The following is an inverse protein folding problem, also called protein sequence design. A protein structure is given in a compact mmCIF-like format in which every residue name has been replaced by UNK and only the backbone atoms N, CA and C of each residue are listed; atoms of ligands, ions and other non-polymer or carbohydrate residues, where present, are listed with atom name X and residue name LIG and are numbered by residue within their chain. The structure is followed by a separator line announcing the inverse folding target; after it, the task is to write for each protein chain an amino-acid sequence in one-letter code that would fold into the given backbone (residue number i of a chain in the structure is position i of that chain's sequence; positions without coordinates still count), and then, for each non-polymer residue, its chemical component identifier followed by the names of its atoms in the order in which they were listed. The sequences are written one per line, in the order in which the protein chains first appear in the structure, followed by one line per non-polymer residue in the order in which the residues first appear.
data_IF_222334050751
#
_entry.id   IF_222334050751
#
_cell.length_a   1.000
_cell.length_b   1.000
_cell.length_c   1.000
_cell.angle_alpha   90.00
_cell.angle_beta   90.00
_cell.angle_gamma   90.00
#
_symmetry.space_group_name_H-M   'P 1'
#
loop_
_entity.id
_entity.type
_entity.pdbx_description
1 polymer ?
#
# COMPACT_ATOMS: atom_id res chain seq x y z
N UNK A 1 -35.90 6.53 10.25
CA UNK A 1 -35.35 5.51 9.18
C UNK A 1 -33.46 4.73 9.65
N UNK A 2 -33.75 3.66 9.79
CA UNK A 2 -32.24 3.22 10.16
C UNK A 2 -32.21 2.89 9.10
N UNK A 3 -30.51 3.15 8.57
CA UNK A 3 -30.42 2.90 7.40
C UNK A 3 -29.57 1.65 7.98
N UNK A 4 -30.23 0.64 7.05
CA UNK A 4 -29.78 -0.83 6.71
C UNK A 4 -27.62 -1.08 6.81
N UNK A 5 -27.58 -0.77 7.66
CA UNK A 5 -25.84 -0.77 7.54
C UNK A 5 -25.55 -2.45 7.09
N UNK A 6 -24.86 -2.85 5.95
CA UNK A 6 -24.56 -4.13 5.55
C UNK A 6 -24.39 -4.86 6.58
N UNK A 7 -24.97 -6.34 6.56
CA UNK A 7 -24.67 -7.36 7.64
C UNK A 7 -23.44 -7.84 7.12
N UNK A 8 -22.58 -7.78 7.30
CA UNK A 8 -21.09 -8.36 6.84
C UNK A 8 -21.45 -9.64 8.05
N UNK A 9 -21.15 -10.79 7.48
CA UNK A 9 -21.01 -11.80 8.62
C UNK A 9 -19.19 -11.89 8.86
N UNK A 10 -19.44 -11.33 10.16
CA UNK A 10 -18.20 -11.29 11.47
C UNK A 10 -18.02 -12.48 11.88
N UNK A 11 -16.87 -13.17 11.54
CA UNK A 11 -16.12 -14.58 11.68
C UNK A 11 -16.03 -14.99 13.04
N UNK A 12 -16.72 -13.51 14.25
CA UNK A 12 -16.21 -13.94 15.62
C UNK A 12 -17.44 -14.70 15.95
N UNK A 13 -17.94 -15.87 16.90
CA UNK A 13 -19.17 -16.27 16.99
C UNK A 13 -18.94 -15.17 18.52
N UNK A 14 -20.20 -15.06 19.31
CA UNK A 14 -20.33 -14.21 20.39
C UNK A 14 -20.03 -14.50 21.18
N UNK A 15 -19.25 -13.73 22.60
CA UNK A 15 -18.64 -14.56 23.64
C UNK A 15 -17.18 -14.89 23.67
N UNK A 16 -16.37 -14.46 22.14
CA UNK A 16 -14.96 -15.34 22.32
C UNK A 16 -14.23 -14.30 21.22
N UNK A 17 -12.79 -14.48 21.59
CA UNK A 17 -12.22 -13.41 20.82
C UNK A 17 -11.96 -14.21 19.11
N UNK A 18 -11.69 -12.74 18.47
CA UNK A 18 -11.57 -13.73 17.28
C UNK A 18 -10.38 -14.85 16.50
N UNK A 19 -11.46 -15.37 15.83
CA UNK A 19 -10.43 -16.75 15.67
C UNK A 19 -9.59 -16.11 14.31
N UNK A 20 -8.26 -16.84 14.90
CA UNK A 20 -7.04 -16.14 13.85
C UNK A 20 -6.83 -17.14 12.90
N UNK A 21 -7.47 -18.69 13.10
CA UNK A 21 -7.67 -19.39 12.05
C UNK A 21 -8.33 -18.94 10.68
N UNK A 22 -9.15 -18.11 11.29
CA UNK A 22 -9.84 -17.17 9.65
C UNK A 22 -8.58 -16.37 8.53
N UNK A 23 -7.57 -16.29 9.62
CA UNK A 23 -6.93 -15.67 8.49
C UNK A 23 -5.36 -16.70 8.13
N UNK A 24 -5.39 -16.82 6.92
CA UNK A 24 -3.59 -17.42 6.42
C UNK A 24 -3.42 -17.23 4.60
N UNK A 25 -2.44 -17.54 4.41
CA UNK A 25 -2.09 -17.44 2.97
C UNK A 25 -1.94 -19.18 2.12
N UNK A 26 -2.65 -19.03 1.02
CA UNK A 26 -2.43 -20.28 0.46
C UNK A 26 -1.74 -19.60 -1.03
N UNK A 27 -0.50 -20.20 -1.54
CA UNK A 27 -0.38 -20.42 -1.99
C UNK A 27 -0.52 -21.29 -3.27
N UNK A 28 -0.53 -20.78 -5.03
CA UNK A 28 -1.32 -21.21 -5.76
C UNK A 28 -0.72 -22.01 -7.01
N UNK A 29 0.50 -21.02 -7.52
CA UNK A 29 1.70 -21.28 -8.48
C UNK A 29 2.65 -20.50 -7.89
N UNK A 30 3.91 -20.73 -8.73
CA UNK A 30 5.39 -20.66 -8.17
C UNK A 30 6.00 -19.76 -9.51
N UNK A 31 6.77 -19.11 -9.88
CA UNK A 31 7.40 -19.03 -10.63
C UNK A 31 8.87 -19.95 -10.64
N UNK A 32 9.29 -20.26 -12.08
CA UNK A 32 10.03 -21.29 -11.63
C UNK A 32 11.43 -20.26 -11.36
N UNK A 33 12.49 -20.69 -10.73
CA UNK A 33 13.81 -20.24 -10.85
C UNK A 33 14.58 -20.40 -11.82
N UNK A 34 15.37 -18.73 -12.10
CA UNK A 34 16.34 -18.98 -13.32
C UNK A 34 17.72 -18.31 -12.72
N UNK A 35 18.53 -18.76 -13.77
CA UNK A 35 19.70 -18.19 -13.71
C UNK A 35 20.06 -16.87 -13.36
N UNK A 36 19.31 -15.92 -13.83
CA UNK A 36 18.97 -14.60 -13.39
C UNK A 36 18.25 -14.24 -12.16
N UNK A 37 17.84 -15.11 -11.82
CA UNK A 37 16.60 -14.38 -10.20
C UNK A 37 17.40 -14.14 -9.27
N UNK A 38 16.82 -13.40 -8.23
CA UNK A 38 17.85 -12.25 -7.77
C UNK A 38 17.93 -12.97 -6.17
N UNK A 39 16.73 -14.04 -5.90
CA UNK A 39 17.20 -14.84 -4.63
C UNK A 39 18.20 -15.88 -4.79
N UNK A 40 18.54 -16.29 -3.54
CA UNK A 40 18.86 -17.21 -3.01
C UNK A 40 18.80 -18.34 -3.80
N UNK A 41 20.42 -18.83 -4.62
CA UNK A 41 20.51 -19.63 -5.39
C UNK A 41 20.09 -19.64 -6.68
N UNK A 42 19.78 -18.72 -7.24
CA UNK A 42 18.65 -18.08 -8.30
C UNK A 42 17.46 -18.27 -8.25
N UNK A 43 16.53 -18.50 -7.26
CA UNK A 43 15.34 -18.45 -6.39
C UNK A 43 14.67 -16.72 -7.24
N UNK A 44 13.49 -16.97 -7.53
CA UNK A 44 12.26 -15.93 -8.33
C UNK A 44 11.39 -16.88 -6.95
N UNK A 45 11.02 -15.21 -6.22
CA UNK A 45 9.71 -15.73 -5.22
C UNK A 45 8.64 -15.26 -5.43
N UNK A 46 7.95 -14.78 -6.48
CA UNK A 46 7.17 -14.64 -7.67
C UNK A 46 6.21 -15.50 -7.22
N UNK A 47 4.90 -15.75 -6.80
CA UNK A 47 3.87 -16.45 -7.07
C UNK A 47 2.40 -16.04 -7.12
N UNK A 48 1.20 -16.97 -7.29
CA UNK A 48 0.03 -16.72 -7.29
C UNK A 48 -0.74 -17.29 -5.70
N UNK A 49 -1.20 -16.50 -5.14
CA UNK A 49 -2.14 -17.56 -3.84
C UNK A 49 -3.52 -16.89 -3.75
N UNK A 50 -3.83 -16.56 -2.19
CA UNK A 50 -4.90 -16.44 -1.84
C UNK A 50 -4.97 -15.76 -0.05
N UNK A 51 -5.06 -14.68 -0.03
CA UNK A 51 -5.30 -13.90 1.28
C UNK A 51 -6.38 -14.24 1.69
N UNK A 52 -6.61 -15.17 2.91
CA UNK A 52 -8.37 -15.59 3.89
C UNK A 52 -8.29 -14.79 4.83
N UNK A 53 -9.12 -13.78 4.83
CA UNK A 53 -9.70 -12.69 5.56
C UNK A 53 -10.79 -12.99 6.33
N UNK A 54 -11.11 -12.85 7.40
CA UNK A 54 -12.80 -12.56 7.70
C UNK A 54 -13.64 -11.91 6.84
N UNK A 55 -13.45 -10.69 6.02
CA UNK A 55 -14.28 -10.47 5.19
C UNK A 55 -14.41 -11.01 3.54
N UNK A 56 -13.34 -11.63 3.77
CA UNK A 56 -13.37 -12.62 2.20
C UNK A 56 -11.88 -12.74 1.46
N UNK A 57 -11.48 -13.00 0.52
CA UNK A 57 -10.81 -13.36 -0.40
C UNK A 57 -9.94 -12.52 -1.15
N UNK A 58 -8.35 -12.33 -1.05
CA UNK A 58 -7.89 -11.55 -1.84
C UNK A 58 -6.60 -12.45 -2.42
N UNK A 59 -7.05 -12.60 -4.25
CA UNK A 59 -6.41 -13.09 -4.87
C UNK A 59 -4.87 -12.51 -5.17
N UNK A 60 -3.76 -12.90 -4.89
CA UNK A 60 -2.64 -12.26 -5.34
C UNK A 60 -1.79 -12.67 -6.41
N UNK A 61 -1.31 -11.97 -7.44
CA UNK A 61 -0.84 -10.53 -6.64
C UNK A 61 -1.76 -9.61 -6.75
N UNK A 62 -1.93 -8.39 -5.89
CA UNK A 62 -3.21 -7.71 -6.04
C UNK A 62 -2.79 -6.37 -5.31
N UNK A 63 -3.54 -5.49 -6.03
CA UNK A 63 -3.49 -3.54 -5.94
C UNK A 63 -4.36 -3.70 -4.99
N UNK A 64 -3.94 -2.82 -4.03
CA UNK A 64 -4.67 -2.09 -2.87
C UNK A 64 -5.10 -0.89 -2.94
N UNK A 65 -6.15 -0.27 -3.57
CA UNK A 65 -6.38 1.15 -3.63
C UNK A 65 -6.48 1.69 -2.27
N UNK A 66 -5.89 3.20 -2.03
CA UNK A 66 -5.93 3.91 -0.83
C UNK A 66 -7.00 4.92 -0.72
N UNK A 67 -8.00 4.71 0.13
CA UNK A 67 -8.77 5.48 0.64
C UNK A 67 -8.13 6.28 1.76
N UNK A 68 -7.64 6.70 2.13
CA UNK A 68 -6.34 8.05 3.28
C UNK A 68 -7.28 7.84 4.18
N UNK A 69 -8.37 9.07 4.24
CA UNK A 69 -9.92 9.06 5.31
C UNK A 69 -11.48 8.14 5.13
N UNK A 70 -10.86 6.97 4.78
CA UNK A 70 -11.72 6.20 4.58
C UNK A 70 -13.04 6.38 3.57
N UNK A 71 -12.38 7.55 3.01
CA UNK A 71 -13.04 7.27 1.28
C UNK A 71 -11.52 7.18 0.44
N UNK A 72 -12.37 6.42 -1.06
CA UNK A 72 -11.47 7.20 -1.89
C UNK A 72 -11.87 8.37 -2.58
N UNK A 73 -11.26 9.20 -2.69
CA UNK A 73 -11.10 10.84 -3.18
C UNK A 73 -12.41 11.00 -5.04
N UNK A 74 -13.29 11.25 -4.76
CA UNK A 74 -14.13 11.44 -5.50
C UNK A 74 -14.68 10.19 -6.17
N UNK A 75 -14.42 8.98 -5.34
CA UNK A 75 -15.36 7.61 -5.74
C UNK A 75 -15.88 7.26 -4.78
N UNK A 76 -16.96 6.42 -4.98
CA UNK A 76 -17.31 5.33 -3.56
C UNK A 76 -17.10 4.41 -3.62
N UNK A 77 -17.18 3.56 -2.55
CA UNK A 77 -17.27 2.37 -2.44
C UNK A 77 -17.27 0.91 -2.92
N UNK A 78 -18.66 1.24 -3.36
CA UNK A 78 -19.57 0.41 -4.42
C UNK A 78 -18.94 0.67 -5.50
N UNK A 79 -18.16 1.67 -6.28
CA UNK A 79 -18.00 1.91 -7.42
C UNK A 79 -16.23 1.75 -7.94
N UNK A 80 -15.46 1.15 -6.21
CA UNK A 80 -13.93 0.43 -6.25
C UNK A 80 -14.49 -1.05 -6.05
N UNK A 81 -15.44 -1.17 -5.99
CA UNK A 81 -16.06 -2.97 -5.97
C UNK A 81 -16.01 -3.30 -7.50
N UNK A 82 -17.01 -2.52 -8.58
CA UNK A 82 -17.26 -2.16 -10.15
C UNK A 82 -15.97 -2.31 -10.40
N UNK A 83 -14.83 -2.09 -10.27
CA UNK A 83 -13.46 -2.00 -11.11
C UNK A 83 -12.90 -2.90 -10.69
N UNK A 84 -13.26 -3.90 -9.87
CA UNK A 84 -12.75 -4.94 -9.52
C UNK A 84 -11.68 -4.95 -8.23
N UNK A 85 -11.53 -3.99 -7.55
CA UNK A 85 -10.93 -3.62 -6.26
C UNK A 85 -11.59 -5.14 -5.38
N UNK A 86 -9.99 -5.42 -4.68
CA UNK A 86 -10.67 -6.61 -4.01
C UNK A 86 -10.34 -6.29 -2.25
N UNK A 87 -9.86 -4.96 -2.15
CA UNK A 87 -9.60 -4.47 -0.68
C UNK A 87 -9.09 -3.44 -0.67
N UNK A 88 -9.68 -2.34 0.26
CA UNK A 88 -9.02 -1.31 0.20
C UNK A 88 -7.91 -0.90 1.58
N UNK A 89 -7.28 0.50 1.51
CA UNK A 89 -6.32 0.42 2.45
C UNK A 89 -6.91 1.84 2.71
N UNK A 90 -6.59 2.16 4.18
CA UNK A 90 -6.72 3.49 5.03
C UNK A 90 -5.64 3.62 5.89
N UNK A 91 -5.74 5.32 5.81
CA UNK A 91 -4.43 5.34 7.09
C UNK A 91 -4.73 5.53 8.45
N UNK A 92 -4.22 4.62 9.60
CA UNK A 92 -4.67 4.99 10.66
C UNK A 92 -4.63 6.68 11.64
N UNK A 93 -3.32 7.22 11.10
CA UNK A 93 -3.24 8.46 11.50
C UNK A 93 -4.59 9.13 11.22
N UNK A 94 -4.54 9.22 9.73
CA UNK A 94 -5.79 9.88 9.12
C UNK A 94 -7.11 10.05 10.34
N UNK A 95 -7.73 9.20 9.89
CA UNK A 95 -8.17 7.67 11.25
C UNK A 95 -8.56 8.52 12.32
N UNK A 96 -7.13 8.32 13.34
CA UNK A 96 -7.45 8.92 14.60
C UNK A 96 -7.08 10.50 14.18
N UNK A 97 -7.06 11.01 13.32
CA UNK A 97 -7.32 12.90 13.62
C UNK A 97 -8.74 13.02 13.08
N UNK A 98 -9.36 11.93 12.61
CA UNK A 98 -10.36 12.31 12.33
C UNK A 98 -11.64 11.35 11.40
N UNK A 99 -12.26 10.87 12.10
CA UNK A 99 -13.20 11.15 12.78
C UNK A 99 -12.44 10.99 14.11
N UNK A 100 -11.87 10.26 14.18
CA UNK A 100 -11.80 9.53 16.10
C UNK A 100 -11.77 8.20 15.59
N UNK A 101 -10.78 6.95 16.50
CA UNK A 101 -10.55 5.60 16.08
C UNK A 101 -11.90 5.02 16.95
N UNK A 102 -12.82 6.13 18.00
CA UNK A 102 -13.75 5.46 18.94
C UNK A 102 -14.96 5.44 18.11
N UNK A 103 -15.14 6.67 17.14
CA UNK A 103 -16.43 6.37 15.95
C UNK A 103 -16.58 5.13 15.23
N UNK A 104 -15.19 5.18 14.52
CA UNK A 104 -15.09 3.24 13.84
C UNK A 104 -15.61 2.38 14.48
N UNK A 105 -15.02 2.27 15.96
CA UNK A 105 -15.14 0.80 17.06
C UNK A 105 -16.27 0.88 16.90
N UNK A 106 -17.33 2.38 17.25
CA UNK A 106 -18.61 2.30 17.48
C UNK A 106 -19.67 2.32 16.17
N UNK A 107 -18.81 1.90 15.13
CA UNK A 107 -19.66 1.77 13.78
C UNK A 107 -19.28 0.28 13.48
N UNK A 108 -18.82 -0.11 13.93
CA UNK A 108 -18.86 -1.87 14.22
C UNK A 108 -17.38 -2.06 13.07
N UNK A 109 -16.62 -1.20 13.01
CA UNK A 109 -15.13 -1.72 12.15
C UNK A 109 -15.14 -0.81 10.76
N UNK A 110 -13.85 -0.20 10.16
CA UNK A 110 -13.52 0.17 9.13
C UNK A 110 -14.40 0.17 8.04
N UNK A 111 -14.71 -1.33 7.38
CA UNK A 111 -15.55 -1.81 6.26
C UNK A 111 -16.92 -1.66 6.47
N UNK A 112 -17.82 -1.54 7.91
CA UNK A 112 -19.18 -1.10 7.50
C UNK A 112 -18.95 0.43 8.15
N UNK A 113 -18.48 1.20 8.14
CA UNK A 113 -18.26 2.97 8.39
C UNK A 113 -18.24 3.45 6.66
N UNK A 114 -17.07 2.56 6.33
CA UNK A 114 -17.47 2.69 4.62
C UNK A 114 -18.48 2.14 3.88
N UNK A 115 -18.90 1.60 4.08
CA UNK A 115 -20.09 0.63 3.26
C UNK A 115 -19.06 -0.48 2.34
N UNK A 116 -18.07 -0.68 3.16
CA UNK A 116 -17.19 -1.71 1.85
C UNK A 116 -17.55 -3.34 2.38
N UNK A 117 -18.00 -4.12 1.81
CA UNK A 117 -17.94 -5.55 1.97
C UNK A 117 -16.62 -6.56 1.58
N UNK A 118 -15.60 -6.41 1.58
CA UNK A 118 -14.57 -6.64 1.09
C UNK A 118 -13.21 -6.39 2.26
N UNK A 119 -12.22 -7.38 2.64
CA UNK A 119 -11.41 -6.90 3.48
C UNK A 119 -11.22 -5.61 3.03
N UNK A 120 -9.99 -5.11 4.28
CA UNK A 120 -9.67 -3.80 4.27
C UNK A 120 -8.20 -4.24 5.45
N UNK A 121 -7.24 -2.90 5.07
CA UNK A 121 -6.24 -2.74 5.73
C UNK A 121 -5.81 -1.40 6.38
N UNK A 122 -4.83 -1.72 7.44
CA UNK A 122 -4.75 -0.11 7.73
C UNK A 122 -3.10 0.14 7.86
N UNK A 123 -2.56 1.45 7.66
CA UNK A 123 -0.93 1.69 7.70
C UNK A 123 -0.68 1.80 9.38
N UNK A 124 0.09 1.53 9.83
CA UNK A 124 0.69 1.95 11.54
C UNK A 124 0.73 3.41 11.66
N UNK A 125 0.42 4.61 11.05
CA UNK A 125 0.20 5.80 11.20
C UNK A 125 2.09 6.43 11.51
N UNK A 126 2.69 5.52 10.95
CA UNK A 126 4.46 5.97 11.21
C UNK A 126 4.90 6.73 9.82
N UNK A 127 4.15 6.76 8.92
CA UNK A 127 4.73 7.55 8.05
C UNK A 127 4.45 8.60 8.16
N UNK A 128 3.00 8.74 8.05
CA UNK A 128 2.43 10.58 8.42
C UNK A 128 3.12 10.95 9.31
N UNK A 129 3.25 10.51 10.80
CA UNK A 129 3.91 11.03 11.62
C UNK A 129 5.31 11.42 11.73
N UNK A 130 5.88 10.30 11.11
CA UNK A 130 7.58 11.19 11.35
C UNK A 130 7.45 11.70 9.75
N UNK A 131 6.34 12.14 8.12
CA UNK A 131 6.62 12.93 7.49
C UNK A 131 6.48 14.33 8.00
N UNK A 132 5.54 14.35 8.58
CA UNK A 132 5.37 15.82 9.60
C UNK A 132 6.74 16.65 10.35
N UNK A 133 7.46 15.32 10.70
CA UNK A 133 8.86 15.67 11.66
C UNK A 133 10.29 16.47 10.50
N UNK A 134 9.81 16.25 8.98
CA UNK A 134 10.90 16.34 8.43
C UNK A 134 10.76 17.50 6.53
N UNK A 135 9.19 18.22 6.93
CA UNK A 135 8.95 18.80 5.91
C UNK A 135 8.98 18.24 4.23
N UNK A 136 8.08 16.91 3.91
CA UNK A 136 8.74 15.67 3.49
C UNK A 136 8.15 16.47 1.98
N UNK A 137 8.50 17.54 1.17
CA UNK A 137 8.04 17.62 -0.79
C UNK A 137 9.15 16.78 -1.04
N UNK A 138 9.76 16.59 -0.76
CA UNK A 138 10.98 15.41 -1.78
C UNK A 138 11.83 14.68 -1.49
N UNK A 139 11.88 14.29 0.10
CA UNK A 139 12.99 13.22 0.62
C UNK A 139 12.26 12.12 0.51
N UNK A 140 11.34 11.74 -0.46
CA UNK A 140 10.70 10.17 -0.28
C UNK A 140 10.44 10.23 -1.68
N UNK A 141 11.45 11.06 -2.55
CA UNK A 141 11.87 10.13 -4.01
C UNK A 141 12.84 9.35 -4.02
N UNK A 142 12.40 8.12 -4.30
CA UNK A 142 12.85 7.18 -5.24
C UNK A 142 13.87 6.93 -5.28
N UNK A 143 14.27 8.17 -6.29
CA UNK A 143 15.19 9.00 -6.71
C UNK A 143 16.43 10.43 -6.02
N UNK A 144 17.10 9.77 -5.68
CA UNK A 144 18.37 10.76 -4.60
C UNK A 144 18.89 11.20 -5.61
N UNK A 145 19.32 11.08 -7.23
CA UNK A 145 20.35 11.50 -8.07
C UNK A 145 20.68 13.53 -8.33
N UNK A 146 21.31 13.98 -7.77
CA UNK A 146 21.84 15.13 -7.91
C UNK A 146 21.17 15.79 -6.39
N UNK A 147 20.06 15.10 -5.30
CA UNK A 147 19.85 15.71 -4.16
C UNK A 147 21.37 16.50 -3.23
N UNK A 148 21.15 17.54 -3.08
CA UNK A 148 22.16 18.47 -1.65
C UNK A 148 21.56 17.86 -0.25
N UNK A 149 22.74 17.84 0.75
CA UNK A 149 21.80 17.85 2.21
C UNK A 149 20.75 18.79 2.43
N UNK A 150 20.89 20.12 1.94
CA UNK A 150 20.47 20.99 1.93
C UNK A 150 19.10 21.27 1.65
N UNK A 151 18.73 19.64 0.80
CA UNK A 151 17.26 19.96 0.19
C UNK A 151 15.82 19.22 1.73
N UNK A 152 16.69 18.35 2.41
CA UNK A 152 16.38 17.32 3.26
C UNK A 152 15.55 18.10 4.28
N UNK A 153 15.77 19.70 4.59
CA UNK A 153 14.68 20.29 5.67
C UNK A 153 14.36 21.24 5.10
N UNK A 154 13.19 21.73 4.58
CA UNK A 154 12.92 22.77 4.24
C UNK A 154 13.10 23.70 4.96
N UNK A 155 14.25 24.92 4.37
CA UNK A 155 14.75 25.78 5.10
C UNK A 155 13.66 26.79 5.93
N UNK A 156 13.51 26.98 7.35
CA UNK A 156 12.44 27.60 7.77
C UNK A 156 10.81 27.05 8.56
N UNK A 157 11.09 25.52 7.96
CA UNK A 157 9.83 24.66 8.93
C UNK A 157 10.18 24.58 9.83
N UNK A 158 9.44 24.76 11.18
CA UNK A 158 9.10 24.01 12.24
C UNK A 158 9.44 22.78 11.99
N UNK A 159 10.44 21.81 12.88
CA UNK A 159 10.32 20.43 12.69
C UNK A 159 9.08 19.95 14.01
N UNK A 160 7.86 19.53 13.34
CA UNK A 160 6.58 18.93 13.94
C UNK A 160 6.36 17.41 14.28
N UNK A 161 7.77 16.65 14.30
CA UNK A 161 7.73 15.58 15.32
C UNK A 161 9.16 15.00 15.37
N UNK A 162 9.51 14.14 16.72
CA UNK A 162 10.69 13.80 17.27
C UNK A 162 10.48 12.22 18.08
N UNK A 163 11.35 11.52 16.93
CA UNK A 163 11.29 10.43 17.10
C UNK A 163 11.97 9.94 18.32
N UNK A 164 11.85 9.11 19.63
CA UNK A 164 12.83 8.26 20.61
C UNK A 164 12.54 7.12 20.70
N UNK A 165 13.03 6.38 21.94
CA UNK A 165 13.28 5.03 22.01
C UNK A 165 11.85 4.45 22.04
N UNK A 166 11.13 5.14 22.93
CA UNK A 166 9.91 4.59 23.03
C UNK A 166 8.55 5.09 22.00
N UNK A 167 8.83 5.92 21.10
CA UNK A 167 7.90 6.06 19.69
C UNK A 167 8.51 7.44 19.36
N UNK A 168 6.96 7.87 18.85
CA UNK A 168 7.24 9.56 18.67
C UNK A 168 6.19 10.36 18.77
N UNK A 169 6.57 11.65 19.24
CA UNK A 169 5.73 12.58 19.41
C UNK A 169 5.62 13.86 18.44
N UNK A 170 4.62 14.36 18.14
CA UNK A 170 4.42 15.57 16.93
C UNK A 170 3.07 16.66 17.07
N UNK A 171 3.20 17.30 16.49
CA UNK A 171 2.40 18.30 16.69
C UNK A 171 1.29 17.95 15.07
N UNK A 172 0.01 17.72 15.58
CA UNK A 172 -1.03 17.75 14.86
C UNK A 172 -1.42 18.94 13.80
N UNK A 173 -1.51 18.28 12.27
CA UNK A 173 -1.33 19.65 11.30
C UNK A 173 -3.10 19.93 11.04
N UNK A 174 -4.05 19.95 11.92
CA UNK A 174 -5.28 20.34 11.97
C UNK A 174 -5.13 21.59 13.24
N UNK A 175 -5.18 21.35 14.47
CA UNK A 175 -4.93 22.24 15.31
C UNK A 175 -3.92 22.33 16.61
N UNK A 176 -2.63 21.67 15.85
CA UNK A 176 -1.20 22.04 16.75
C UNK A 176 -1.10 20.91 18.08
N UNK A 177 -2.20 20.80 18.62
CA UNK A 177 -2.32 19.74 19.62
C UNK A 177 -1.00 18.87 19.63
N UNK A 178 -0.43 18.20 20.80
CA UNK A 178 0.74 17.41 20.93
C UNK A 178 0.33 15.70 21.22
N UNK A 179 0.36 15.41 20.13
CA UNK A 179 -0.01 13.65 20.65
C UNK A 179 1.14 12.68 20.34
N UNK A 180 1.45 11.67 20.47
CA UNK A 180 1.86 10.79 21.19
C UNK A 180 2.08 9.63 20.27
N UNK A 181 2.88 8.46 19.49
CA UNK A 181 2.14 7.33 19.03
C UNK A 181 3.73 6.72 19.40
N UNK A 182 3.18 5.52 19.86
CA UNK A 182 4.44 4.24 20.44
C UNK A 182 3.71 3.23 19.67
N UNK A 183 4.06 1.62 19.93
CA UNK A 183 4.09 0.52 19.83
C UNK A 183 2.47 0.52 19.74
N UNK A 184 2.07 0.40 21.28
CA UNK A 184 1.13 0.36 21.91
C UNK A 184 0.10 0.91 22.04
N UNK A 185 0.34 2.04 21.23
CA UNK A 185 -0.92 3.46 21.00
C UNK A 185 -1.34 3.31 19.36
N UNK A 186 -0.34 2.85 18.56
CA UNK A 186 -0.71 2.44 17.60
C UNK A 186 -1.69 0.85 16.92
N UNK A 187 -0.98 -0.20 18.22
CA UNK A 187 -1.95 -1.01 17.90
C UNK A 187 -3.61 -0.90 18.49
N UNK A 188 -3.39 -0.09 19.57
CA UNK A 188 -4.61 0.43 20.13
C UNK A 188 -5.82 1.06 19.02
N UNK A 189 -5.23 2.13 18.45
CA UNK A 189 -5.47 2.88 17.17
C UNK A 189 -6.48 1.95 16.32
N UNK A 190 -5.57 1.40 15.51
CA UNK A 190 -5.86 -0.27 14.39
C UNK A 190 -6.60 -0.85 15.14
N UNK A 191 -6.65 -1.79 16.24
CA UNK A 191 -7.42 -2.30 17.14
C UNK A 191 -9.50 -1.48 16.88
N UNK A 192 -8.83 -0.50 17.17
CA UNK A 192 -10.69 0.08 17.05
C UNK A 192 -10.60 0.69 15.67
N UNK A 193 -10.12 0.73 14.81
CA UNK A 193 -10.67 1.10 13.51
C UNK A 193 -10.93 -0.37 12.68
N UNK A 194 -10.22 -1.23 12.84
CA UNK A 194 -11.15 -3.03 13.16
C UNK A 194 -10.46 -2.88 11.71
N UNK A 195 -9.84 -2.97 10.69
CA UNK A 195 -9.04 -3.62 9.47
C UNK A 195 -9.00 -4.93 9.70
N UNK A 196 -9.07 -5.37 8.33
CA UNK A 196 -8.50 -6.95 8.28
C UNK A 196 -7.15 -7.19 8.53
N UNK A 197 -6.38 -6.42 8.10
CA UNK A 197 -5.26 -6.88 8.55
C UNK A 197 -4.56 -4.78 8.88
N UNK A 198 -3.41 -5.33 9.34
CA UNK A 198 -2.66 -4.00 10.34
C UNK A 198 -1.25 -3.94 9.97
N UNK A 199 -0.42 -3.21 10.10
CA UNK A 199 0.71 -2.98 10.34
C UNK A 199 1.27 -2.64 11.68
N UNK A 200 2.36 -3.21 11.69
CA UNK A 200 3.59 -3.18 13.35
C UNK A 200 3.94 -1.92 13.06
N UNK A 201 4.06 -0.66 14.33
CA UNK A 201 4.56 0.44 14.33
C UNK A 201 6.38 0.34 14.11
N UNK A 202 6.65 1.41 13.26
CA UNK A 202 7.94 0.81 12.56
C UNK A 202 8.42 2.77 12.40
N UNK A 203 9.80 2.59 12.53
CA UNK A 203 10.30 3.72 12.24
C UNK A 203 11.17 3.86 10.71
N UNK A 204 9.94 4.67 10.13
CA UNK A 204 10.60 5.30 8.39
C UNK A 204 11.85 6.11 8.48
N UNK A 205 12.60 5.55 7.99
CA UNK A 205 14.34 6.47 7.74
C UNK A 205 13.91 6.82 6.49
N UNK A 206 14.78 8.01 5.73
CA UNK A 206 15.21 8.26 4.31
C UNK A 206 16.40 7.81 3.69
N UNK A 207 16.34 7.26 2.59
CA UNK A 207 17.83 7.18 1.71
C UNK A 207 18.79 8.14 2.21
N UNK A 208 18.53 9.32 2.96
CA UNK A 208 19.65 10.65 2.60
C UNK A 208 20.30 10.41 4.76
N UNK A 209 20.11 9.64 5.57
CA UNK A 209 20.21 9.19 7.03
C UNK A 209 21.54 8.75 7.03
N UNK A 210 22.38 8.99 7.76
CA UNK A 210 23.64 8.14 7.76
C UNK A 210 23.04 6.79 7.91
N UNK A 211 23.99 5.95 7.76
CA UNK A 211 24.44 4.30 7.71
C UNK A 211 23.59 3.80 9.21
N UNK A 212 24.99 5.16 9.95
CA UNK A 212 24.53 4.83 11.73
C UNK A 212 23.43 4.88 11.81
N UNK A 213 22.72 5.92 11.39
CA UNK A 213 20.89 5.99 12.26
C UNK A 213 19.76 4.91 11.19
N UNK A 214 20.74 4.70 10.16
CA UNK A 214 19.77 3.35 9.71
C UNK A 214 19.98 2.24 10.71
N UNK A 215 21.66 2.05 10.35
CA UNK A 215 21.36 0.22 12.27
C UNK A 215 20.43 0.66 13.38
N UNK A 216 20.84 1.60 13.87
CA UNK A 216 20.41 2.47 14.75
C UNK A 216 18.34 1.82 14.97
N UNK A 217 17.84 2.38 13.74
CA UNK A 217 16.41 2.49 13.11
C UNK A 217 16.44 1.19 13.31
N UNK A 218 16.45 0.26 12.38
CA UNK A 218 16.21 -1.10 12.15
C UNK A 218 16.42 -1.67 13.79
N UNK A 219 16.82 -1.67 14.10
CA UNK A 219 17.15 -1.98 15.89
C UNK A 219 15.99 -1.33 16.98
N UNK A 220 15.79 -0.45 16.29
CA UNK A 220 14.17 -0.03 17.30
C UNK A 220 13.20 -0.20 17.09
N UNK A 221 13.46 -0.20 15.15
CA UNK A 221 11.87 -0.83 14.98
C UNK A 221 11.32 -2.47 14.95
N UNK A 222 13.06 -3.35 15.15
CA UNK A 222 12.40 -4.18 16.12
C UNK A 222 12.21 -5.08 17.58
N UNK A 223 12.44 -3.86 18.35
CA UNK A 223 12.15 -3.68 19.97
C UNK A 223 10.53 -3.20 19.42
N UNK A 224 10.03 -2.28 18.79
CA UNK A 224 8.91 -1.54 18.60
C UNK A 224 7.71 -3.13 17.94
N UNK A 225 8.52 -4.02 17.33
CA UNK A 225 7.59 -4.95 16.62
C UNK A 225 7.23 -5.70 17.86
N UNK A 226 8.68 -6.18 18.59
CA UNK A 226 8.19 -7.01 19.84
C UNK A 226 6.69 -6.55 20.72
N UNK A 227 6.94 -5.40 21.19
CA UNK A 227 5.94 -4.44 21.64
C UNK A 227 4.10 -4.31 20.94
N UNK A 228 4.37 -4.45 19.69
CA UNK A 228 3.29 -4.11 18.82
C UNK A 228 2.76 -6.35 18.75
N UNK A 229 3.37 -7.12 18.79
CA UNK A 229 3.56 -8.25 18.70
C UNK A 229 2.50 -8.43 20.26
N UNK A 230 3.42 -8.03 21.38
CA UNK A 230 2.59 -8.26 22.71
C UNK A 230 1.64 -7.54 22.81
N UNK A 231 1.33 -6.59 22.74
CA UNK A 231 0.15 -5.54 23.11
C UNK A 231 -0.76 -6.08 22.02
N UNK A 232 -0.70 -6.48 20.70
CA UNK A 232 -1.91 -7.41 19.80
C UNK A 232 -2.51 -8.19 19.86
N UNK A 233 -1.66 -9.06 20.67
CA UNK A 233 -1.98 -10.51 21.37
C UNK A 233 -2.82 -10.06 22.83
N UNK A 234 -2.11 -9.21 23.75
CA UNK A 234 -3.44 -9.17 24.87
C UNK A 234 -4.59 -8.16 23.91
N UNK A 235 -4.88 -7.01 22.98
CA UNK A 235 -6.02 -6.61 22.80
C UNK A 235 -6.97 -7.32 22.06
N UNK A 236 -6.48 -8.74 21.35
CA UNK A 236 -7.16 -9.64 20.70
C UNK A 236 -7.92 -10.77 21.56
N UNK A 237 -6.95 -10.70 22.76
CA UNK A 237 -7.75 -11.36 23.50
C UNK A 237 -8.88 -10.88 24.28
N UNK A 238 -8.96 -9.32 24.41
CA UNK A 238 -10.04 -8.46 25.15
C UNK A 238 -10.82 -8.54 24.22
N UNK A 239 -10.91 -8.69 22.81
CA UNK A 239 -11.45 -8.32 21.38
C UNK A 239 -12.55 -9.29 21.68
N UNK A 240 -13.67 -9.75 22.51
CA UNK A 240 -14.73 -10.64 22.08
C UNK A 240 -16.05 -10.02 21.72
N UNK A 241 -16.16 -11.10 20.65
CA UNK A 241 -17.22 -10.72 19.23
C UNK A 241 -17.18 -9.71 17.79
N UNK A 242 -15.87 -9.90 18.10
CA UNK A 242 -15.37 -8.82 16.90
C UNK A 242 -14.11 -10.07 16.21
N UNK A 243 -14.17 -10.00 14.68
CA UNK A 243 -13.46 -10.87 14.20
C UNK A 243 -11.75 -10.47 14.32
N UNK A 244 -10.71 -11.37 13.72
CA UNK A 244 -9.37 -11.35 13.71
C UNK A 244 -9.21 -10.60 13.30
N UNK A 245 -8.18 -9.45 13.19
CA UNK A 245 -7.37 -8.84 13.09
C UNK A 245 -5.74 -9.13 12.58
N UNK A 246 -5.35 -9.39 11.38
CA UNK A 246 -4.44 -9.75 11.03
C UNK A 246 -3.13 -8.51 11.11
N UNK A 247 -1.86 -9.21 11.56
CA UNK A 247 -0.46 -8.29 11.80
C UNK A 247 0.20 -8.23 11.51
N UNK A 248 0.88 -7.56 10.46
CA UNK A 248 1.85 -7.90 9.22
C UNK A 248 3.22 -6.80 10.29
N UNK A 249 4.42 -8.01 10.16
CA UNK A 249 5.94 -6.77 10.52
C UNK A 249 6.23 -6.04 9.59
N UNK A 250 7.00 -5.24 9.57
CA UNK A 250 7.41 -4.04 8.88
C UNK A 250 9.28 -4.25 8.35
N UNK A 251 9.11 -4.63 7.25
CA UNK A 251 11.45 -4.64 7.55
C UNK A 251 11.71 -3.26 6.76
N UNK A 252 12.75 -2.19 7.67
CA UNK A 252 13.55 -1.52 7.16
C UNK A 252 14.89 -1.70 6.65
N UNK A 253 15.46 -0.99 6.61
CA UNK A 253 16.88 -0.62 5.95
C UNK A 253 17.69 -0.23 4.99
N UNK A 254 16.52 0.86 4.36
CA UNK A 254 17.21 1.68 3.26
C UNK A 254 17.86 0.78 1.98
N UNK A 255 18.73 1.06 1.42
CA UNK A 255 19.45 0.80 -0.02
C UNK A 255 20.56 -0.57 0.97
N UNK A 256 20.37 -0.79 1.79
CA UNK A 256 21.37 -1.70 2.73
C UNK A 256 21.02 -3.01 2.70
N UNK A 257 21.73 -3.87 2.16
CA UNK A 257 21.31 -5.35 2.00
C UNK A 257 21.33 -5.95 3.16
N UNK A 258 22.59 -5.82 3.64
CA UNK A 258 22.81 -6.48 5.09
C UNK A 258 21.56 -6.24 6.36
N UNK A 259 21.68 -4.78 6.37
CA UNK A 259 20.29 -3.96 7.02
C UNK A 259 19.07 -5.30 6.74
N UNK A 260 18.82 -4.98 5.37
CA UNK A 260 17.55 -5.66 4.88
C UNK A 260 17.30 -6.94 5.30
N UNK A 261 18.29 -7.66 5.20
CA UNK A 261 18.55 -9.32 5.47
C UNK A 261 18.36 -9.39 6.95
N UNK A 262 19.39 -8.46 7.65
CA UNK A 262 18.61 -8.70 9.64
C UNK A 262 17.40 -8.42 9.58
N UNK A 263 17.25 -7.10 9.09
CA UNK A 263 15.36 -6.76 9.61
C UNK A 263 14.59 -7.79 9.42
N UNK A 264 15.23 -8.31 8.19
CA UNK A 264 13.96 -9.19 8.22
C UNK A 264 13.84 -10.77 8.54
N UNK A 265 15.25 -10.98 8.86
CA UNK A 265 15.69 -12.33 10.15
C UNK A 265 14.84 -12.20 11.36
N UNK A 266 14.72 -10.97 11.69
CA UNK A 266 14.30 -10.08 13.14
C UNK A 266 12.74 -10.27 12.88
N UNK A 267 12.18 -9.46 11.73
CA UNK A 267 10.44 -9.73 11.52
C UNK A 267 10.50 -11.36 11.66
N UNK A 268 11.04 -12.23 10.48
CA UNK A 268 10.88 -13.59 11.10
C UNK A 268 10.24 -13.88 12.06
N UNK A 269 11.44 -13.72 12.63
CA UNK A 269 11.52 -14.42 14.16
C UNK A 269 10.44 -14.42 15.04
N UNK A 270 9.25 -13.35 14.44
CA UNK A 270 8.22 -12.78 15.10
C UNK A 270 7.47 -13.45 15.06
N UNK A 271 5.99 -13.65 15.66
CA UNK A 271 4.88 -14.06 15.55
C UNK A 271 3.78 -13.23 14.81
N UNK A 272 4.51 -12.66 13.62
CA UNK A 272 3.38 -11.66 12.49
C UNK A 272 3.30 -13.00 11.68
N UNK A 273 1.49 -12.52 11.19
CA UNK A 273 0.70 -13.22 10.02
C UNK A 273 1.19 -12.94 8.79
N UNK A 274 1.83 -12.12 8.17
CA UNK A 274 2.41 -11.05 6.97
C UNK A 274 3.74 -10.23 7.56
N UNK A 275 4.19 -9.68 5.98
CA UNK A 275 5.39 -8.85 6.28
C UNK A 275 5.16 -7.90 5.45
N UNK A 276 5.54 -6.84 5.73
CA UNK A 276 5.18 -5.06 5.28
C UNK A 276 6.60 -4.60 4.50
N UNK A 277 7.16 -4.85 3.18
CA UNK A 277 8.47 -4.07 2.67
C UNK A 277 8.46 -2.93 2.58
N UNK A 278 8.71 -2.14 3.45
CA UNK A 278 8.63 -0.75 3.89
C UNK A 278 9.97 0.30 3.85
N UNK A 279 9.91 1.75 3.81
CA UNK A 279 11.12 2.52 3.70
C UNK A 279 11.41 2.79 2.78
N UNK A 280 11.88 4.34 2.52
CA UNK A 280 12.88 4.65 0.88
C UNK A 280 13.86 3.54 0.71
N UNK A 281 13.22 2.92 -0.52
CA UNK A 281 14.27 2.52 -1.43
C UNK A 281 14.85 2.90 -2.97
N UNK A 282 15.59 2.84 -3.20
CA UNK A 282 16.10 3.08 -4.32
C UNK A 282 15.37 2.02 -5.55
N UNK A 283 14.88 2.94 -6.65
CA UNK A 283 14.23 1.98 -7.81
C UNK A 283 14.98 1.12 -8.47
N UNK A 284 16.22 1.36 -8.57
CA UNK A 284 16.81 0.36 -9.40
C UNK A 284 17.43 -1.14 -8.44
N UNK A 285 17.16 -1.11 -7.28
CA UNK A 285 17.04 -2.27 -6.27
C UNK A 285 15.56 -2.62 -5.51
N UNK A 286 14.88 -2.30 -5.78
CA UNK A 286 13.60 -2.62 -5.72
C UNK A 286 13.39 -4.17 -5.81
N UNK A 287 13.42 -4.79 -6.73
CA UNK A 287 13.72 -6.09 -6.84
C UNK A 287 14.67 -6.67 -6.04
N UNK A 288 15.67 -6.36 -5.76
CA UNK A 288 16.83 -6.88 -5.25
C UNK A 288 16.47 -6.86 -3.46
N UNK A 289 15.62 -5.61 -3.18
CA UNK A 289 14.95 -5.82 -1.90
C UNK A 289 13.90 -6.50 -1.95
N UNK A 290 13.09 -6.70 -2.46
CA UNK A 290 11.81 -7.61 -2.23
C UNK A 290 12.79 -9.30 -2.07
N UNK A 291 13.71 -9.28 -3.15
CA UNK A 291 14.46 -10.92 -2.72
C UNK A 291 15.26 -11.08 -1.36
N UNK A 292 16.43 -9.98 -1.26
CA UNK A 292 16.77 -10.09 -0.43
C UNK A 292 15.70 -10.49 1.15
N UNK A 293 14.46 -9.81 1.01
CA UNK A 293 13.68 -10.16 2.43
C UNK A 293 13.25 -11.29 2.27
N UNK A 294 12.58 -11.58 0.91
CA UNK A 294 12.22 -13.35 0.98
C UNK A 294 12.59 -14.28 1.07
N UNK A 295 13.96 -14.24 0.77
CA UNK A 295 15.13 -15.23 1.51
C UNK A 295 15.10 -15.72 2.98
N UNK A 296 14.74 -14.66 3.75
CA UNK A 296 14.44 -14.69 5.16
C UNK A 296 13.01 -14.80 5.81
N UNK A 297 12.04 -15.11 4.86
CA UNK A 297 10.39 -14.80 5.10
C UNK A 297 9.92 -16.54 4.80
N UNK A 298 8.88 -17.16 6.06
CA UNK A 298 8.09 -18.32 5.74
C UNK A 298 7.05 -17.84 4.52
N UNK A 299 7.46 -19.14 3.79
CA UNK A 299 6.45 -18.96 2.42
C UNK A 299 5.15 -18.49 3.15
N UNK A 300 4.50 -18.97 4.27
CA UNK A 300 3.23 -18.58 4.39
C UNK A 300 2.68 -17.35 5.01
N UNK A 301 3.89 -16.45 5.05
CA UNK A 301 3.51 -15.52 5.41
C UNK A 301 3.51 -14.08 4.01
N UNK A 302 2.04 -13.76 3.31
CA UNK A 302 1.90 -12.40 2.87
C UNK A 302 2.73 -11.37 2.69
N UNK A 303 3.32 -10.88 1.92
CA UNK A 303 4.39 -9.77 1.31
C UNK A 303 3.14 -8.71 1.09
N UNK A 304 3.48 -7.63 1.55
CA UNK A 304 3.58 -6.25 0.84
C UNK A 304 4.14 -5.21 1.02
N UNK A 305 4.12 -4.73 -0.26
CA UNK A 305 5.54 -3.97 -1.05
C UNK A 305 4.60 -2.42 -0.20
N UNK A 306 4.98 -1.80 0.31
CA UNK A 306 4.69 -0.38 0.45
C UNK A 306 4.42 1.00 -0.29
N UNK A 307 3.53 1.67 -0.64
CA UNK A 307 3.50 2.86 -1.60
C UNK A 307 4.07 2.76 -3.22
N UNK A 308 3.99 1.48 -3.21
CA UNK A 308 4.67 1.25 -5.16
C UNK A 308 3.33 0.96 -6.53
N UNK A 309 3.63 1.88 -7.21
CA UNK A 309 2.73 1.73 -8.26
C UNK A 309 3.17 2.61 -10.14
N UNK A 310 4.57 2.19 -9.71
CA UNK A 310 5.41 2.07 -11.00
C UNK A 310 5.42 0.93 -11.64
N UNK A 311 4.93 1.05 -13.21
CA UNK A 311 4.74 -0.40 -13.39
C UNK A 311 5.64 -1.57 -13.87
N UNK A 312 7.15 -0.74 -13.80
CA UNK A 312 8.03 -1.71 -13.81
C UNK A 312 8.39 -2.22 -12.95
N UNK A 313 8.41 -1.20 -11.49
CA UNK A 313 8.47 -1.78 -10.29
C UNK A 313 7.77 -2.78 -9.67
N UNK A 314 6.18 -2.92 -10.34
CA UNK A 314 5.61 -3.50 -9.93
C UNK A 314 5.66 -4.75 -10.10
N UNK A 315 5.99 -5.31 -11.83
CA UNK A 315 7.40 -6.36 -11.96
C UNK A 315 8.10 -7.03 -11.49
N UNK A 316 9.11 -5.84 -11.15
CA UNK A 316 10.49 -6.40 -10.77
C UNK A 316 9.57 -7.08 -8.89
N UNK A 317 8.94 -6.35 -8.19
CA UNK A 317 8.62 -6.70 -6.64
C UNK A 317 7.80 -8.25 -6.84
N UNK A 318 6.98 -8.06 -7.83
CA UNK A 318 6.36 -9.53 -8.08
C UNK A 318 6.59 -10.29 -8.39
N UNK A 319 7.88 -10.59 -9.69
CA UNK A 319 8.97 -11.59 -9.30
C UNK A 319 9.87 -12.24 -8.39
N UNK A 320 10.02 -11.10 -7.39
CA UNK A 320 10.93 -11.21 -5.94
C UNK A 320 9.97 -11.68 -4.74
N UNK A 321 8.92 -11.64 -5.16
CA UNK A 321 7.69 -12.23 -4.22
C UNK A 321 6.75 -11.41 -3.21
N UNK A 322 6.76 -9.93 -4.21
CA UNK A 322 5.32 -9.05 -3.89
C UNK A 322 4.00 -9.54 -3.28
N UNK A 323 2.87 -9.80 -3.01
CA UNK A 323 1.65 -10.51 -2.97
C UNK A 323 0.79 -9.13 -2.99
N UNK A 324 0.95 -7.92 -2.75
CA UNK A 324 0.24 -6.74 -2.64
C UNK A 324 0.86 -5.50 -2.49
N UNK A 325 0.16 -4.64 -3.19
CA UNK A 325 0.15 -3.22 -3.44
C UNK A 325 -0.45 -2.04 -2.90
N UNK A 326 -0.07 -1.39 -2.36
CA UNK A 326 -0.53 0.16 -2.26
C UNK A 326 -0.13 1.22 -2.89
N UNK A 327 -0.73 2.29 -3.14
CA UNK A 327 -0.36 3.45 -3.43
C UNK A 327 -1.37 4.80 -3.41
N UNK A 328 -1.42 6.00 -3.16
CA UNK A 328 -1.96 6.86 -3.70
C UNK A 328 -2.03 7.67 -5.12
N UNK A 329 -0.89 7.01 -5.79
CA UNK A 329 -0.77 7.41 -7.05
C UNK A 329 -1.98 7.43 -8.12
N UNK A 330 -2.23 6.43 -8.38
CA UNK A 330 -3.49 6.46 -9.07
C UNK A 330 -4.53 7.62 -9.44
N UNK A 331 -5.58 7.85 -7.84
CA UNK A 331 -6.53 8.65 -7.58
C UNK A 331 -6.03 10.01 -7.73
N UNK A 332 -4.17 9.93 -6.94
CA UNK A 332 -3.58 11.54 -7.27
C UNK A 332 -3.57 11.72 -8.72
N UNK A 333 -2.74 11.00 -9.21
CA UNK A 333 -2.44 11.80 -11.05
C UNK A 333 -3.61 11.85 -11.76
N UNK A 334 -4.97 11.36 -11.22
CA UNK A 334 -6.14 11.45 -12.09
C UNK A 334 -6.64 12.89 -11.78
N UNK A 335 -6.64 12.76 -10.38
CA UNK A 335 -7.16 14.57 -10.04
C UNK A 335 -6.27 15.55 -10.81
N UNK A 336 -4.69 15.33 -11.19
CA UNK A 336 -4.13 16.28 -11.97
C UNK A 336 -4.10 16.07 -13.74
N UNK A 337 -5.42 15.36 -14.13
CA UNK A 337 -5.27 14.98 -15.34
C UNK A 337 -4.38 13.92 -15.84
N UNK A 338 -3.38 13.33 -15.31
CA UNK A 338 -2.69 12.16 -15.71
C UNK A 338 -3.39 10.88 -15.79
N UNK A 339 -3.51 10.45 -17.57
CA UNK A 339 -4.22 9.59 -17.12
C UNK A 339 -3.20 7.71 -17.69
N UNK A 340 -3.16 6.48 -16.99
CA UNK A 340 -2.61 5.61 -17.14
C UNK A 340 -2.78 4.88 -18.11
N UNK A 341 -2.51 4.36 -19.17
CA UNK A 341 -2.87 3.38 -20.35
C UNK A 341 -1.68 2.33 -20.40
N UNK A 342 -2.19 1.36 -21.52
CA UNK A 342 -1.38 0.09 -21.48
C UNK A 342 -0.09 0.53 -22.26
N UNK A 343 -0.11 1.68 -23.06
CA UNK A 343 0.62 2.82 -23.85
C UNK A 343 1.28 3.66 -23.09
N UNK A 344 1.59 3.68 -21.77
CA UNK A 344 2.20 4.65 -20.97
C UNK A 344 1.38 5.62 -20.48
N UNK A 345 1.24 6.75 -19.77
CA UNK A 345 0.94 7.96 -19.02
C UNK A 345 0.98 9.19 -20.04
N UNK A 346 0.05 9.78 -19.93
CA UNK A 346 -0.62 10.59 -21.07
C UNK A 346 -1.08 12.19 -19.81
N UNK A 347 -1.08 13.63 -20.25
CA UNK A 347 -1.58 13.98 -19.80
C UNK A 347 -3.09 14.51 -20.13
N UNK A 348 -4.37 14.31 -20.08
CA UNK A 348 -5.41 14.75 -20.37
C UNK A 348 -5.49 16.38 -21.02
N UNK A 349 -5.34 16.90 -20.10
CA UNK A 349 -5.43 18.27 -20.41
C UNK A 349 -4.58 18.53 -21.84
N UNK A 350 -3.85 18.37 -22.23
CA UNK A 350 -2.89 18.77 -23.82
C UNK A 350 -4.40 19.12 -24.72
N UNK A 351 -4.02 19.92 -25.06
CA UNK A 351 -4.87 20.48 -26.57
C UNK A 351 -5.15 19.58 -27.84
N UNK A 352 -4.78 18.46 -27.45
CA UNK A 352 -4.98 17.37 -28.57
C UNK A 352 -6.40 16.51 -28.43
N UNK A 353 -6.62 16.51 -27.21
CA UNK A 353 -7.57 15.96 -26.03
C UNK A 353 -8.80 16.35 -25.99
N UNK A 354 -9.06 18.45 -26.71
CA UNK A 354 -9.96 19.26 -26.35
C UNK A 354 -11.23 18.42 -27.33
N UNK A 355 -10.81 18.13 -28.51
CA UNK A 355 -11.97 17.06 -29.87
C UNK A 355 -11.64 15.79 -30.04
N UNK A 356 -11.07 14.96 -29.21
CA UNK A 356 -11.16 13.68 -29.22
C UNK A 356 -12.51 12.84 -28.30
N UNK A 357 -12.95 12.42 -29.37
CA UNK A 357 -14.33 11.77 -28.89
C UNK A 357 -14.12 10.56 -28.71
N UNK A 358 -12.70 9.99 -28.48
CA UNK A 358 -12.65 8.41 -28.33
C UNK A 358 -12.36 8.00 -26.97
N UNK A 359 -12.80 6.53 -26.20
CA UNK A 359 -12.16 6.84 -24.88
C UNK A 359 -10.92 6.98 -23.99
N UNK A 360 -10.73 7.33 -22.53
CA UNK A 360 -9.50 7.32 -22.38
C UNK A 360 -8.24 6.37 -22.79
N UNK A 361 -9.08 5.14 -22.94
CA UNK A 361 -7.79 4.03 -23.69
C UNK A 361 -9.01 2.79 -24.23
N UNK A 362 -8.33 2.93 -25.57
CA UNK A 362 -9.00 2.39 -26.51
C UNK A 362 -9.03 0.60 -25.64
N UNK A 363 -9.85 -0.04 -26.09
CA UNK A 363 -9.83 -1.48 -25.41
C UNK A 363 -10.13 -1.89 -24.44
N UNK A 364 -10.26 -0.57 -23.81
CA UNK A 364 -10.26 -0.66 -21.66
C UNK A 364 -11.83 -0.85 -21.40
N UNK A 365 -12.13 -1.61 -20.49
CA UNK A 365 -13.29 -2.28 -20.55
C UNK A 365 -13.88 -1.50 -18.84
N UNK A 366 -13.25 -0.28 -18.17
CA UNK A 366 -13.95 -0.15 -17.25
C UNK A 366 -15.16 1.51 -17.58
N UNK A 367 -15.72 1.46 -17.04
CA UNK A 367 -16.50 2.30 -16.86
C UNK A 367 -16.82 3.62 -17.22
N UNK A 368 -15.31 4.42 -16.98
CA UNK A 368 -15.25 5.43 -17.67
C UNK A 368 -14.96 5.40 -19.33
N UNK A 369 -14.15 4.67 -19.98
CA UNK A 369 -13.97 3.75 -21.24
C UNK A 369 -15.34 3.53 -21.83
N UNK A 370 -16.19 2.96 -21.49
CA UNK A 370 -17.61 2.46 -21.81
C UNK A 370 -18.61 3.52 -22.03
N UNK A 371 -18.43 4.97 -21.40
CA UNK A 371 -19.63 5.69 -21.05
C UNK A 371 -19.06 7.16 -21.63
N UNK A 372 -17.62 7.60 -21.88
CA UNK A 372 -17.43 8.65 -21.48
C UNK A 372 -15.83 8.91 -22.70
N UNK A 373 -16.52 10.28 -23.33
CA UNK A 373 -14.72 10.60 -24.17
C UNK A 373 -13.93 10.93 -23.65
N UNK A 374 -12.34 11.38 -23.78
CA UNK A 374 -11.92 12.11 -23.30
C UNK A 374 -11.92 13.51 -23.42
N UNK A 375 -12.79 13.94 -24.52
CA UNK A 375 -13.23 15.44 -24.56
C UNK A 375 -13.59 15.83 -23.80
N UNK A 376 -14.59 14.87 -23.15
CA UNK A 376 -15.83 15.27 -21.95
C UNK A 376 -15.21 15.32 -20.66
N UNK A 377 -14.04 14.45 -20.72
CA UNK A 377 -13.38 14.12 -19.21
C UNK A 377 -12.45 15.12 -19.06
N UNK A 378 -11.76 15.23 -20.11
CA UNK A 378 -10.85 16.87 -20.28
C UNK A 378 -11.40 18.09 -20.01
N UNK A 379 -12.85 18.65 -20.33
CA UNK A 379 -14.00 19.59 -20.41
C UNK A 379 -13.93 19.77 -18.71
N UNK A 380 -14.25 18.28 -18.09
CA UNK A 380 -14.90 18.25 -16.57
C UNK A 380 -12.97 18.78 -15.85
N UNK A 381 -12.41 18.19 -16.32
CA UNK A 381 -11.01 18.67 -15.21
C UNK A 381 -10.62 20.13 -15.29
N UNK A 382 -10.80 20.24 -16.58
CA UNK A 382 -10.41 21.98 -16.88
C UNK A 382 -11.47 23.09 -15.96
N UNK A 383 -12.96 22.60 -16.05
CA UNK A 383 -14.08 22.61 -15.26
C UNK A 383 -14.05 23.28 -13.63
N UNK A 384 -12.78 22.01 -13.34
CA UNK A 384 -12.94 21.73 -11.74
C UNK A 384 -14.38 21.07 -11.56
N UNK A 385 -14.99 20.43 -12.44
CA UNK A 385 -15.74 19.96 -11.59
C UNK A 385 -15.44 18.08 -10.95
N UNK A 386 -16.51 17.90 -10.20
CA UNK A 386 -16.02 16.22 -9.14
C UNK A 386 -15.96 15.59 -10.02
N UNK A 387 -17.10 15.25 -10.92
CA UNK A 387 -17.48 14.08 -11.81
C UNK A 387 -16.11 13.62 -13.06
N UNK A 388 -15.20 15.00 -13.03
CA UNK A 388 -14.32 14.18 -13.81
C UNK A 388 -13.07 14.29 -13.20
N UNK A 389 -12.97 14.14 -11.54
CA UNK A 389 -12.26 13.74 -10.87
C UNK A 389 -12.64 11.93 -10.70
N UNK A 390 -13.98 11.53 -10.23
CA UNK A 390 -14.63 10.65 -10.32
C UNK A 390 -14.29 9.76 -11.32
N UNK A 391 -14.37 10.04 -12.83
CA UNK A 391 -14.41 9.35 -13.67
C UNK A 391 -12.65 8.80 -14.31
N UNK A 392 -11.68 10.00 -14.21
CA UNK A 392 -10.40 9.61 -13.80
C UNK A 392 -9.61 8.79 -13.40
N UNK A 393 -9.95 8.75 -11.50
CA UNK A 393 -10.11 8.08 -10.75
C UNK A 393 -10.47 6.53 -10.83
N UNK A 394 -11.85 6.57 -11.25
CA UNK A 394 -11.93 5.07 -11.87
C UNK A 394 -11.01 4.10 -13.14
N UNK A 395 -10.97 5.24 -13.88
CA UNK A 395 -9.95 4.56 -14.72
C UNK A 395 -8.42 4.39 -14.34
N UNK A 396 -8.06 5.03 -13.56
CA UNK A 396 -6.13 4.94 -13.00
C UNK A 396 -6.60 3.88 -12.40
N UNK A 397 -7.65 3.89 -10.88
CA UNK A 397 -7.65 2.46 -10.80
C UNK A 397 -7.55 1.09 -10.93
N UNK A 398 -9.10 1.31 -12.08
CA UNK A 398 -9.05 0.16 -13.30
C UNK A 398 -7.63 -0.25 -13.72
N UNK A 399 -6.80 0.65 -14.29
CA UNK A 399 -5.67 0.31 -14.76
C UNK A 399 -4.98 -0.51 -13.94
N UNK A 400 -4.33 -0.25 -12.05
CA UNK A 400 -3.45 -0.53 -11.53
C UNK A 400 -4.62 -2.31 -10.75
N UNK A 401 -5.36 -2.30 -10.56
CA UNK A 401 -6.27 -3.43 -10.77
C UNK A 401 -6.31 -4.67 -11.94
N UNK A 402 -6.48 -3.64 -13.09
CA UNK A 402 -6.52 -5.14 -13.81
C UNK A 402 -5.06 -5.23 -14.36
N UNK A 403 -4.34 -4.52 -14.05
CA UNK A 403 -2.59 -4.83 -14.11
C UNK A 403 -2.16 -6.33 -13.42
N UNK A 404 -2.71 -5.83 -12.14
CA UNK A 404 -2.47 -7.04 -11.10
C UNK A 404 -3.02 -8.23 -11.58
N UNK A 405 -4.18 -8.26 -11.98
CA UNK A 405 -5.27 -9.03 -12.34
C UNK A 405 -4.58 -10.01 -13.62
N UNK A 406 -3.62 -9.03 -14.66
CA UNK A 406 -3.06 -10.11 -16.12
C UNK A 406 -1.55 -10.52 -15.43
N UNK A 407 -0.78 -10.45 -14.55
CA UNK A 407 0.32 -10.33 -14.02
C UNK A 407 0.23 -11.66 -13.75
N UNK A 408 -1.04 -12.15 -12.04
CA UNK A 408 -1.39 -13.01 -12.08
C UNK A 408 -2.05 -14.30 -12.65
N UNK A 409 -2.66 -13.79 -14.15
CA UNK A 409 -3.22 -14.88 -15.04
C UNK A 409 -1.61 -15.25 -15.88
N UNK A 410 -0.73 -14.49 -16.26
CA UNK A 410 0.52 -14.73 -16.68
C UNK A 410 1.23 -15.88 -15.69
N UNK A 411 1.60 -15.46 -14.44
CA UNK A 411 1.77 -16.69 -13.67
C UNK A 411 1.50 -17.83 -13.50
N UNK A 412 -0.02 -17.80 -13.48
CA UNK A 412 -0.54 -19.16 -13.54
C UNK A 412 -0.62 -19.72 -14.60
N UNK A 413 -0.57 -19.16 -15.94
CA UNK A 413 -0.56 -19.80 -17.44
C UNK A 413 1.01 -19.97 -17.37
N UNK A 414 1.70 -19.46 -16.86
CA UNK A 414 3.27 -19.91 -17.23
C UNK A 414 3.81 -19.03 -18.21
N UNK A 415 3.18 -18.05 -18.64
CA UNK A 415 3.96 -16.81 -19.73
C UNK A 415 4.18 -15.40 -19.21
N UNK A 416 4.91 -15.42 -17.86
CA UNK A 416 4.85 -14.10 -17.28
C UNK A 416 6.09 -13.14 -17.94
N UNK A 417 7.22 -14.13 -18.32
CA UNK A 417 8.34 -13.32 -18.38
C UNK A 417 7.99 -12.59 -20.18
N UNK A 418 7.35 -13.18 -20.87
CA UNK A 418 6.69 -12.69 -22.07
C UNK A 418 5.76 -11.40 -21.96
N UNK A 419 5.30 -11.84 -20.98
CA UNK A 419 4.04 -10.62 -20.52
C UNK A 419 4.54 -9.48 -20.33
N UNK A 420 5.10 -9.64 -19.24
CA UNK A 420 5.95 -8.33 -18.46
C UNK A 420 7.00 -7.66 -19.71
N UNK A 421 7.87 -8.56 -20.65
CA UNK A 421 8.83 -7.82 -21.54
C UNK A 421 8.10 -7.15 -22.43
N UNK A 422 7.06 -7.45 -22.94
CA UNK A 422 6.00 -6.77 -23.78
C UNK A 422 4.72 -5.69 -22.91
N UNK A 423 4.26 -6.08 -21.71
CA UNK A 423 3.87 -4.78 -20.76
C UNK A 423 4.44 -3.74 -20.87
N UNK A 424 6.34 -4.36 -20.80
CA UNK A 424 7.17 -3.08 -20.38
C UNK A 424 7.46 -2.13 -21.90
N UNK A 425 7.39 -3.34 -22.77
CA UNK A 425 7.89 -2.20 -24.60
C UNK A 425 6.81 -1.43 -24.48
N UNK A 426 5.43 -1.51 -24.17
CA UNK A 426 4.43 -1.13 -24.25
C UNK A 426 4.28 0.20 -23.46
N UNK A 427 4.28 0.30 -22.49
CA UNK A 427 4.03 1.14 -21.80
C UNK A 427 4.70 2.08 -21.80
N UNK A 428 6.40 1.79 -21.85
CA UNK A 428 7.63 2.71 -21.85
C UNK A 428 7.87 3.28 -22.98
N UNK A 429 7.32 2.26 -24.63
CA UNK A 429 7.62 2.76 -25.83
C UNK A 429 9.37 2.39 -26.00
N UNK A 430 9.51 2.68 -27.33
CA UNK A 430 11.24 2.20 -27.82
C UNK A 430 11.73 3.28 -27.75
N UNK A 431 11.46 4.16 -26.83
CA UNK A 431 12.40 5.50 -26.86
C UNK A 431 11.88 6.00 -25.48
N UNK A 432 11.19 6.08 -24.64
CA UNK A 432 11.40 6.52 -23.50
C UNK A 432 12.19 5.50 -22.51
N UNK A 433 13.02 6.09 -21.64
CA UNK A 433 13.78 5.33 -20.87
C UNK A 433 13.14 5.27 -20.16
N UNK A 434 13.40 3.89 -19.49
CA UNK A 434 12.90 3.37 -17.79
C UNK A 434 13.39 4.56 -17.18
N UNK A 435 12.69 5.14 -15.69
CA UNK A 435 13.42 6.08 -15.25
C UNK A 435 14.36 5.06 -13.98
N UNK A 436 15.25 5.28 -14.25
CA UNK A 436 16.09 4.74 -13.46
C UNK A 436 17.19 3.34 -13.58
N UNK A 437 17.39 3.16 -15.41
CA UNK A 437 18.24 2.11 -15.74
C UNK A 437 19.14 2.83 -15.76
#
# INVERSE_FOLDING_TARGET
MTISLLEHPLGAQPGQPGDRSAFHFETITRLPSTASGLGRDGARYGRTGIIHTPHGDIRTPAFVPVGTQAAMKAVLPEQMKDLGAQCLLANAFHLFERPGEDVLDAAGGLARFMNWDGPTFTDSGGFQVMSLGVGFKKTLAMDVTGMKSDDIIAKGKERMAWVDEDGVTFKSPLNGDAHRFSAEISMGIQHKIGADIMFAFDELTTLMNTRSYQEDSVERTFRWARRCVDEHQRLTADRVGKPYQALYGVVQGANYEDLRRRAASQIASLDFDGVGIGGAIEKRIIGDTCAWICDAMPENRPRHVLGIASVDDIFACVENGGDTFDCVAPARCARNGAIYTRAGRYNIKRAQHKFDLGPLEEGCDCYTCQHYSRAYVDHLLRAREFNGFTLATIHNEHFFVKLLDDIRASIDGGYFDEFRDEALAHFYGNGERRPGL
#
